data_IF_503975308405
#
_entry.id   IF_503975308405
#
_cell.length_a   1.000
_cell.length_b   1.000
_cell.length_c   1.000
_cell.angle_alpha   90.00
_cell.angle_beta   90.00
_cell.angle_gamma   90.00
#
_symmetry.space_group_name_H-M   'P 1'
#
loop_
_entity.id
_entity.type
_entity.pdbx_description
1 polymer ?
#
# COMPACT_ATOMS: atom_id res chain seq x y z
N UNK A 1 11.75 -9.94 -5.17
CA UNK A 1 11.69 -9.99 -6.75
C UNK A 1 12.94 -8.41 -7.38
N UNK A 2 13.48 -8.04 -6.94
CA UNK A 2 14.25 -7.20 -7.49
C UNK A 2 15.62 -7.80 -7.84
N UNK A 3 16.02 -8.57 -7.19
CA UNK A 3 17.32 -9.82 -7.75
C UNK A 3 17.11 -10.38 -8.59
N UNK A 4 15.99 -10.32 -9.76
CA UNK A 4 15.61 -11.05 -10.95
C UNK A 4 15.48 -9.68 -11.92
N UNK A 5 16.42 -8.78 -11.47
CA UNK A 5 16.46 -7.43 -12.38
C UNK A 5 17.15 -8.11 -13.69
N UNK A 6 18.17 -9.15 -13.60
CA UNK A 6 19.03 -9.65 -15.38
C UNK A 6 18.10 -11.05 -15.77
N UNK A 7 16.97 -11.28 -14.98
CA UNK A 7 16.15 -12.55 -15.83
C UNK A 7 14.69 -12.05 -15.39
N UNK A 8 14.39 -11.30 -15.97
CA UNK A 8 12.81 -10.46 -15.40
C UNK A 8 11.68 -11.88 -15.91
N UNK A 9 12.09 -12.66 -16.29
CA UNK A 9 11.21 -13.63 -17.04
C UNK A 9 11.17 -15.18 -15.83
N UNK A 10 12.00 -14.73 -14.49
CA UNK A 10 11.60 -15.90 -13.66
C UNK A 10 11.10 -14.98 -12.65
N UNK A 11 10.68 -14.11 -12.64
CA UNK A 11 9.69 -13.25 -11.58
C UNK A 11 8.63 -14.18 -10.98
N UNK A 12 7.92 -14.49 -12.04
CA UNK A 12 6.34 -15.35 -11.81
C UNK A 12 7.05 -16.98 -10.83
N UNK A 13 7.87 -17.33 -11.50
CA UNK A 13 8.47 -18.55 -10.97
C UNK A 13 9.02 -18.14 -9.73
N UNK A 14 9.75 -17.26 -9.36
CA UNK A 14 10.35 -16.71 -7.72
C UNK A 14 9.37 -16.61 -6.76
N UNK A 15 7.78 -15.63 -7.12
CA UNK A 15 6.66 -15.62 -6.42
C UNK A 15 6.07 -16.88 -6.25
N UNK A 16 5.67 -17.63 -7.49
CA UNK A 16 5.00 -19.23 -6.89
C UNK A 16 4.68 -19.54 -5.55
N UNK A 17 5.82 -19.55 -4.63
CA UNK A 17 5.63 -20.69 -3.56
C UNK A 17 4.77 -19.59 -2.66
N UNK A 18 5.26 -18.23 -2.81
CA UNK A 18 3.63 -17.59 -1.70
C UNK A 18 2.64 -17.47 -2.29
N UNK A 19 2.15 -17.53 -3.74
CA UNK A 19 0.84 -17.55 -4.12
C UNK A 19 0.30 -19.14 -4.18
N UNK A 20 0.81 -19.80 -3.88
CA UNK A 20 0.65 -21.26 -3.49
C UNK A 20 0.17 -21.48 -2.41
N UNK A 21 1.19 -20.65 -1.46
CA UNK A 21 1.00 -20.71 -0.31
C UNK A 21 -0.68 -20.80 0.42
N UNK A 22 -0.51 -18.71 -0.66
CA UNK A 22 -1.90 -18.14 -0.24
C UNK A 22 -3.26 -18.59 -0.48
N UNK A 23 -2.99 -19.87 -2.00
CA UNK A 23 -3.89 -20.31 -2.50
C UNK A 23 -4.40 -21.33 -1.62
N UNK A 24 -3.57 -21.96 -0.87
CA UNK A 24 -3.70 -23.03 0.19
C UNK A 24 -4.66 -23.00 1.00
N UNK A 25 -4.69 -21.99 1.85
CA UNK A 25 -5.53 -21.08 2.58
C UNK A 25 -7.07 -20.61 2.01
N UNK A 26 -6.81 -19.92 0.94
CA UNK A 26 -8.24 -19.12 0.34
C UNK A 26 -9.03 -20.93 -0.28
N UNK A 27 -10.32 -20.68 -0.08
CA UNK A 27 -10.92 -21.61 -0.39
C UNK A 27 -11.19 -21.78 -2.32
N UNK A 28 -11.37 -22.65 -2.77
CA UNK A 28 -10.82 -22.55 -4.60
C UNK A 28 -12.21 -21.81 -5.26
N UNK A 29 -13.94 -22.31 -4.36
CA UNK A 29 -14.43 -20.83 -4.34
C UNK A 29 -14.55 -19.54 -4.51
N UNK A 30 -13.59 -18.90 -3.69
CA UNK A 30 -13.44 -18.02 -3.50
C UNK A 30 -12.13 -17.60 -3.97
N UNK A 31 -11.61 -18.13 -5.11
CA UNK A 31 -10.40 -17.02 -5.39
C UNK A 31 -11.16 -16.27 -6.87
N UNK A 32 -11.97 -16.67 -7.68
CA UNK A 32 -12.05 -15.51 -8.68
C UNK A 32 -12.56 -14.19 -7.68
N UNK A 33 -13.00 -14.27 -6.76
CA UNK A 33 -13.36 -12.96 -5.81
C UNK A 33 -12.42 -12.47 -5.32
N UNK A 34 -11.35 -12.79 -4.80
CA UNK A 34 -10.09 -12.44 -4.56
C UNK A 34 -9.26 -11.73 -4.76
N UNK A 35 -8.97 -10.15 -4.58
CA UNK A 35 -7.93 -9.42 -5.36
C UNK A 35 -6.32 -9.72 -5.22
N UNK A 36 -5.85 -10.04 -5.50
CA UNK A 36 -4.07 -10.12 -5.11
C UNK A 36 -3.71 -8.76 -5.65
N UNK A 37 -2.66 -8.19 -5.02
CA UNK A 37 -2.15 -7.48 -4.69
C UNK A 37 -0.59 -7.96 -4.72
N UNK A 38 0.17 -7.11 -5.96
CA UNK A 38 1.99 -7.21 -5.84
C UNK A 38 2.62 -5.53 -6.08
N UNK A 39 2.60 -5.19 -4.29
CA UNK A 39 3.25 -3.83 -4.26
C UNK A 39 4.67 -4.24 -3.89
N UNK A 40 5.33 -3.37 -4.81
CA UNK A 40 6.85 -3.58 -5.06
C UNK A 40 7.50 -2.34 -3.99
N UNK A 41 7.94 -1.93 -3.32
CA UNK A 41 8.98 -1.54 -2.55
C UNK A 41 10.45 -1.55 -2.63
N UNK A 42 11.23 -0.41 -1.44
CA UNK A 42 12.74 -0.08 -1.87
C UNK A 42 13.64 -1.02 -2.99
N UNK A 43 13.82 -1.52 -2.56
CA UNK A 43 14.45 -2.84 -3.56
C UNK A 43 13.90 -2.70 -5.31
N UNK A 44 12.97 -2.71 -5.93
CA UNK A 44 12.54 -2.48 -7.12
C UNK A 44 12.51 -0.98 -7.32
N UNK A 45 12.53 0.00 -6.36
CA UNK A 45 12.66 1.82 -6.57
C UNK A 45 14.16 1.71 -7.37
N UNK A 46 15.31 1.31 -6.55
CA UNK A 46 15.98 1.57 -6.83
C UNK A 46 16.76 0.85 -8.35
N UNK A 47 16.13 -0.06 -9.43
CA UNK A 47 16.22 -0.74 -10.77
C UNK A 47 15.76 0.31 -11.83
N UNK A 48 16.54 0.49 -12.73
CA UNK A 48 16.08 1.26 -13.92
C UNK A 48 14.98 1.23 -14.33
N UNK A 49 13.87 1.91 -15.07
CA UNK A 49 12.62 1.81 -15.09
C UNK A 49 12.22 0.61 -16.18
N UNK A 50 12.85 0.10 -16.83
CA UNK A 50 12.95 -0.65 -18.07
C UNK A 50 13.38 -2.21 -17.10
N UNK A 51 13.80 -2.28 -16.11
CA UNK A 51 14.03 -3.72 -15.78
C UNK A 51 12.79 -3.69 -14.55
N UNK A 52 12.38 -2.55 -13.90
CA UNK A 52 11.27 -2.79 -13.11
C UNK A 52 9.58 -3.32 -13.67
N UNK A 53 9.70 -2.81 -14.99
CA UNK A 53 8.67 -2.92 -15.91
C UNK A 53 8.63 -4.11 -16.56
N UNK A 54 10.03 -4.61 -16.86
CA UNK A 54 10.26 -6.06 -17.48
C UNK A 54 9.22 -7.14 -16.29
N UNK A 55 9.83 -6.74 -15.28
CA UNK A 55 9.67 -7.72 -14.00
C UNK A 55 8.04 -8.01 -13.78
N UNK A 56 7.73 -6.63 -13.81
CA UNK A 56 6.19 -6.47 -13.39
C UNK A 56 5.10 -7.25 -15.07
N UNK A 57 5.85 -6.73 -15.91
CA UNK A 57 5.03 -7.78 -17.09
C UNK A 57 4.89 -9.15 -17.06
N UNK A 58 6.29 -9.62 -16.32
CA UNK A 58 5.98 -11.25 -16.71
C UNK A 58 5.15 -11.65 -15.45
N UNK A 59 4.84 -10.75 -14.03
CA UNK A 59 4.26 -11.28 -13.32
C UNK A 59 2.84 -10.97 -13.45
N UNK A 60 2.29 -10.07 -14.40
CA UNK A 60 1.08 -9.51 -14.53
C UNK A 60 0.53 -10.29 -15.93
N UNK A 61 1.25 -11.25 -16.99
CA UNK A 61 1.18 -12.25 -17.94
C UNK A 61 1.09 -13.68 -17.25
N UNK A 62 1.78 -13.97 -16.36
CA UNK A 62 1.77 -15.27 -15.49
C UNK A 62 1.33 -15.66 -14.73
N UNK A 63 0.93 -15.16 -13.40
CA UNK A 63 0.49 -15.07 -12.74
C UNK A 63 -1.39 -15.34 -12.85
N UNK A 64 -1.95 -15.00 -13.55
CA UNK A 64 -3.72 -15.03 -14.02
C UNK A 64 -3.49 -16.82 -15.25
N UNK A 65 -2.31 -17.05 -15.61
CA UNK A 65 -2.73 -18.75 -16.20
C UNK A 65 -2.15 -19.62 -15.24
N UNK A 66 -1.79 -19.29 -13.70
CA UNK A 66 -1.43 -20.47 -12.71
C UNK A 66 -2.64 -19.94 -11.24
N UNK A 67 -3.32 -19.03 -11.34
CA UNK A 67 -4.05 -18.88 -10.46
C UNK A 67 -4.93 -17.28 -10.69
N UNK A 68 -6.38 -18.32 -10.61
CA UNK A 68 -7.62 -17.85 -10.59
C UNK A 68 -7.87 -16.48 -9.79
N UNK A 69 -7.05 -15.88 -9.25
CA UNK A 69 -7.15 -14.61 -7.98
C UNK A 69 -7.32 -13.49 -9.07
N UNK A 70 -8.42 -12.31 -8.58
CA UNK A 70 -8.52 -10.91 -9.67
C UNK A 70 -7.58 -10.41 -9.76
N UNK A 71 -6.77 -10.49 -10.81
CA UNK A 71 -4.68 -9.55 -10.48
C UNK A 71 -4.68 -9.01 -12.36
N UNK A 72 -4.49 -8.02 -12.55
CA UNK A 72 -4.07 -7.20 -13.94
C UNK A 72 -2.94 -6.55 -13.49
N UNK A 73 -2.73 -5.68 -14.17
CA UNK A 73 -1.69 -4.67 -14.33
C UNK A 73 -1.93 -3.49 -13.36
N UNK A 74 -3.32 -3.41 -13.22
CA UNK A 74 -3.46 -2.02 -12.33
C UNK A 74 -2.95 -2.94 -10.59
N UNK A 75 -2.79 -4.03 -10.17
CA UNK A 75 -2.25 -4.78 -9.12
C UNK A 75 -1.37 -4.70 -8.88
N UNK A 76 -0.23 -4.82 -9.94
CA UNK A 76 1.05 -5.09 -9.83
C UNK A 76 2.07 -3.62 -9.60
N UNK A 77 2.40 -2.70 -8.64
CA UNK A 77 2.79 -1.40 -8.87
C UNK A 77 4.25 -1.64 -8.06
N UNK A 78 5.22 -0.29 -8.54
CA UNK A 78 6.27 -0.32 -7.59
C UNK A 78 5.71 0.87 -6.86
N UNK A 79 5.86 1.05 -5.87
CA UNK A 79 4.91 1.73 -4.33
C UNK A 79 6.07 2.91 -4.42
N UNK A 80 5.86 3.89 -4.20
CA UNK A 80 6.59 5.15 -3.46
C UNK A 80 6.35 5.33 -2.25
N UNK A 81 7.62 5.65 -1.38
CA UNK A 81 7.78 6.07 0.01
C UNK A 81 6.38 6.59 0.45
N UNK A 82 5.54 7.65 -0.36
CA UNK A 82 4.95 8.05 0.57
C UNK A 82 4.01 7.08 0.28
N UNK A 83 3.36 6.48 -0.60
CA UNK A 83 2.36 5.68 -1.03
C UNK A 83 2.52 4.44 0.44
N UNK A 84 4.14 4.06 0.85
CA UNK A 84 4.20 3.01 1.54
C UNK A 84 3.62 3.92 2.99
N UNK A 85 4.13 5.28 3.37
CA UNK A 85 3.78 5.10 5.13
C UNK A 85 2.12 5.74 4.61
N UNK A 86 1.32 6.25 3.62
CA UNK A 86 0.20 6.34 3.79
C UNK A 86 -0.59 5.35 3.92
N UNK A 87 -0.03 4.02 3.59
CA UNK A 87 -1.05 2.40 4.05
C UNK A 87 -0.28 2.20 5.38
N UNK A 88 1.04 2.23 5.64
CA UNK A 88 1.21 2.36 6.89
C UNK A 88 0.26 2.69 7.78
N UNK A 89 -0.17 4.14 7.42
CA UNK A 89 -0.76 5.17 8.24
C UNK A 89 -2.50 4.77 8.44
N UNK A 90 -2.49 4.13 7.63
CA UNK A 90 -4.32 3.41 7.27
C UNK A 90 -4.14 2.62 7.99
N UNK A 91 -3.31 1.68 8.08
CA UNK A 91 -3.24 0.11 8.68
C UNK A 91 -3.60 0.44 10.10
N UNK A 92 -2.46 1.16 10.83
CA UNK A 92 -2.67 1.45 12.33
C UNK A 92 -3.95 1.71 12.98
N UNK A 93 -4.33 2.81 12.12
CA UNK A 93 -5.54 3.56 12.35
C UNK A 93 -6.71 2.73 12.55
N UNK A 94 -6.87 2.02 11.16
CA UNK A 94 -7.77 0.98 11.04
C UNK A 94 -7.56 0.06 12.39
N UNK A 95 -6.63 -1.15 12.45
CA UNK A 95 -6.72 -1.35 13.38
C UNK A 95 -7.21 -0.91 15.24
N UNK A 96 -6.36 0.60 14.96
CA UNK A 96 -6.58 1.50 16.47
C UNK A 96 -8.24 1.71 16.57
N UNK A 97 -9.23 1.31 15.82
CA UNK A 97 -10.85 1.58 15.08
C UNK A 97 -10.97 3.50 14.77
N UNK A 98 -9.65 4.01 14.82
CA UNK A 98 -9.62 5.65 14.62
C UNK A 98 -10.70 5.87 13.26
N UNK A 99 -10.44 5.25 12.61
CA UNK A 99 -11.63 5.21 11.42
C UNK A 99 -13.68 4.67 11.64
N UNK A 100 -13.56 4.49 13.03
CA UNK A 100 -14.99 3.84 13.54
C UNK A 100 -15.30 5.37 14.10
N UNK A 101 -16.61 5.95 13.18
CA UNK A 101 -17.18 7.28 13.39
C UNK A 101 -17.94 7.31 15.09
N UNK A 102 -18.43 6.42 15.56
CA UNK A 102 -19.01 6.84 16.79
C UNK A 102 -18.00 6.94 17.98
N UNK A 103 -18.10 8.22 18.29
CA UNK A 103 -17.26 9.15 19.14
C UNK A 103 -17.73 8.83 20.46
N UNK A 104 -17.05 7.54 21.42
CA UNK A 104 -17.29 7.09 22.70
C UNK A 104 -16.59 8.50 23.61
N UNK A 105 -16.76 8.69 24.92
CA UNK A 105 -16.43 9.89 25.55
C UNK A 105 -14.96 9.79 25.75
N UNK A 106 -14.16 8.87 26.38
CA UNK A 106 -13.23 8.61 26.19
C UNK A 106 -11.99 8.83 24.89
N UNK A 107 -12.92 8.51 23.41
CA UNK A 107 -11.98 9.25 22.84
C UNK A 107 -11.31 10.83 22.58
N UNK A 108 -9.84 10.67 22.17
CA UNK A 108 -9.32 11.89 21.59
C UNK A 108 -9.83 12.36 20.44
N UNK A 109 -10.72 13.49 20.67
CA UNK A 109 -11.24 14.15 19.08
C UNK A 109 -10.12 15.45 18.64
N UNK A 110 -10.29 15.29 17.06
CA UNK A 110 -9.88 16.53 16.96
C UNK A 110 -10.46 17.13 16.00
N UNK A 111 -10.55 19.04 15.47
CA UNK A 111 -11.36 19.08 14.72
C UNK A 111 -10.55 19.15 13.19
N UNK A 112 -11.01 18.88 12.04
CA UNK A 112 -10.63 18.82 11.14
C UNK A 112 -11.04 19.77 9.90
N UNK A 113 -10.26 20.53 9.31
CA UNK A 113 -11.17 21.39 7.99
C UNK A 113 -10.93 21.13 7.17
N UNK A 114 -11.69 20.33 5.95
CA UNK A 114 -11.64 19.81 4.92
C UNK A 114 -11.88 20.68 3.45
N UNK A 115 -11.09 21.03 2.74
CA UNK A 115 -10.75 21.95 1.75
C UNK A 115 -11.51 23.47 1.83
N UNK A 116 -11.87 24.22 1.34
CA UNK A 116 -12.13 25.60 1.66
C UNK A 116 -13.63 25.71 2.43
N UNK A 117 -14.35 23.95 3.13
CA UNK A 117 -15.22 24.93 3.77
C UNK A 117 -15.25 25.05 5.47
N UNK A 118 -16.08 26.10 5.77
CA UNK A 118 -15.72 26.49 7.16
C UNK A 118 -16.39 25.87 8.20
N UNK A 119 -17.08 24.93 8.08
CA UNK A 119 -17.23 24.10 9.04
C UNK A 119 -16.39 22.58 9.14
N UNK A 120 -15.46 23.10 10.32
CA UNK A 120 -14.83 22.32 11.44
C UNK A 120 -15.56 20.65 11.06
N UNK A 121 -15.28 19.57 10.77
CA UNK A 121 -15.89 18.32 11.13
C UNK A 121 -15.15 17.96 12.45
N UNK A 122 -15.59 17.22 13.90
CA UNK A 122 -15.19 16.35 14.72
C UNK A 122 -15.35 15.20 14.52
N UNK A 123 -13.81 14.23 14.49
CA UNK A 123 -13.41 12.79 14.86
C UNK A 123 -12.53 12.70 15.76
N UNK A 124 -12.69 11.17 15.84
CA UNK A 124 -10.99 10.75 16.38
C UNK A 124 -9.96 10.88 16.04
N UNK A 125 -8.88 11.50 16.93
CA UNK A 125 -7.67 11.86 16.64
C UNK A 125 -6.84 10.47 16.05
N UNK A 126 -6.44 10.79 14.97
CA UNK A 126 -5.46 9.51 14.64
C UNK A 126 -4.18 9.47 14.87
N UNK A 127 -3.48 8.30 14.89
CA UNK A 127 -2.24 8.18 15.53
C UNK A 127 -0.84 8.43 14.61
N UNK A 128 0.19 9.17 14.45
CA UNK A 128 0.79 9.08 13.39
C UNK A 128 2.03 7.91 13.45
N UNK A 129 3.00 7.54 12.72
CA UNK A 129 3.71 6.17 12.77
C UNK A 129 4.97 6.62 12.09
N UNK A 130 6.03 6.19 12.30
CA UNK A 130 7.42 6.33 11.68
C UNK A 130 7.89 4.51 11.61
N UNK A 131 8.26 4.44 10.28
CA UNK A 131 8.99 3.38 9.72
C UNK A 131 10.22 3.68 9.49
N UNK A 132 11.27 2.51 9.62
CA UNK A 132 12.62 2.80 9.59
C UNK A 132 13.01 1.39 8.36
N UNK A 133 12.89 1.12 7.57
CA UNK A 133 13.17 0.40 6.37
C UNK A 133 14.62 -0.18 6.43
N UNK A 134 14.54 -0.98 5.09
CA UNK A 134 16.09 -1.09 5.29
C UNK A 134 17.08 0.23 4.08
N UNK A 135 16.00 0.52 3.45
CA UNK A 135 16.86 1.98 1.99
C UNK A 135 15.85 3.01 2.56
N UNK A 136 15.09 3.57 3.38
CA UNK A 136 14.05 4.27 3.44
C UNK A 136 13.41 4.48 4.83
N UNK A 137 12.90 6.24 5.09
CA UNK A 137 12.42 6.41 6.75
C UNK A 137 11.32 7.14 6.04
N UNK A 138 10.23 6.45 6.22
CA UNK A 138 8.58 7.21 6.18
C UNK A 138 8.36 7.55 7.63
N UNK A 139 7.73 8.92 7.54
CA UNK A 139 7.01 9.61 8.83
C UNK A 139 5.82 9.87 8.26
N UNK A 140 4.67 9.44 8.71
CA UNK A 140 3.44 9.85 8.33
C UNK A 140 2.19 9.95 9.27
N UNK A 141 1.82 11.49 9.27
CA UNK A 141 0.63 11.85 10.24
C UNK A 141 -0.46 12.59 9.76
N UNK A 142 -1.70 12.70 10.22
CA UNK A 142 -2.72 13.63 9.82
C UNK A 142 -2.85 15.24 9.85
N UNK A 143 -2.99 16.14 9.48
CA UNK A 143 -2.76 17.23 9.10
C UNK A 143 -4.29 17.76 9.35
N UNK A 144 -4.70 18.20 10.54
CA UNK A 144 -6.01 18.32 10.68
C UNK A 144 -6.58 19.70 10.29
N UNK A 145 -5.63 20.47 10.71
CA UNK A 145 -6.05 22.27 9.76
C UNK A 145 -4.86 23.00 9.03
N UNK A 146 -6.17 23.57 8.00
CA UNK A 146 -5.16 23.95 6.93
C UNK A 146 -3.97 24.51 7.01
N UNK A 147 -2.49 23.88 6.70
CA UNK A 147 -1.85 24.44 6.78
C UNK A 147 -1.40 25.37 5.27
N UNK A 148 -0.47 26.90 5.89
CA UNK A 148 -0.36 27.74 4.62
C UNK A 148 1.31 27.39 4.36
N UNK A 149 1.84 26.89 3.68
CA UNK A 149 3.31 26.67 3.09
C UNK A 149 3.72 27.64 2.77
N UNK A 150 4.49 28.86 3.15
CA UNK A 150 5.23 29.55 2.45
C UNK A 150 5.99 28.72 0.88
N UNK A 151 5.35 29.44 -0.17
CA UNK A 151 6.88 28.69 -1.20
C UNK A 151 8.37 28.78 -1.27
N UNK A 152 8.49 27.60 -1.08
CA UNK A 152 10.26 27.22 -1.21
C UNK A 152 10.24 28.40 -2.41
N UNK A 153 11.15 29.39 -1.96
CA UNK A 153 12.12 30.08 -3.04
C UNK A 153 13.28 28.75 -4.03
#
# INVERSE_FOLDING_TARGET
>A
VSTMAATPDKASDYMKPLLSYAASYIPKAKHKETPLYILCTAGMRVLPESQQSAILQDLVKDVPQEFDFLFSEAHAEVISGKQEGVYAWISINFVLGRFDHVVDDEDAVVAVTVGTQEDAIIRKRTVGIIDMGGGSLQIAYEVPKTMTFPSAE
#
